data_IF_195082824896
#
_entry.id   IF_195082824896
#
_cell.length_a   1.000
_cell.length_b   1.000
_cell.length_c   1.000
_cell.angle_alpha   90.00
_cell.angle_beta   90.00
_cell.angle_gamma   90.00
#
_symmetry.space_group_name_H-M   'P 1'
#
loop_
_entity.id
_entity.type
_entity.pdbx_description
1 polymer ?
#
# COMPACT_ATOMS: atom_id res chain seq x y z
N UNK A 1 -28.10 0.76 6.25
CA UNK A 1 -26.56 0.02 7.20
C UNK A 1 -25.81 1.31 7.80
N UNK A 2 -26.72 1.71 8.54
CA UNK A 2 -25.78 2.81 9.41
C UNK A 2 -24.70 2.36 10.50
N UNK A 3 -24.96 1.56 10.27
CA UNK A 3 -23.79 0.30 11.50
C UNK A 3 -22.46 0.40 10.87
N UNK A 4 -22.38 0.20 9.53
CA UNK A 4 -21.37 -0.20 9.02
C UNK A 4 -20.74 0.29 7.42
N UNK A 5 -21.58 1.71 7.66
CA UNK A 5 -21.49 2.78 6.72
C UNK A 5 -21.27 4.13 7.71
N UNK A 6 -20.37 4.83 6.99
CA UNK A 6 -20.12 6.43 7.65
C UNK A 6 -21.15 7.62 6.58
N UNK A 7 -21.82 6.86 5.48
CA UNK A 7 -22.55 7.55 4.68
C UNK A 7 -22.99 6.97 3.50
N UNK A 8 -23.73 7.45 2.57
CA UNK A 8 -24.33 6.96 1.42
C UNK A 8 -23.37 6.80 0.55
N UNK A 9 -22.13 7.73 0.79
CA UNK A 9 -21.02 7.97 -0.15
C UNK A 9 -19.63 7.94 0.65
N UNK A 10 -19.05 6.48 -0.04
CA UNK A 10 -17.79 6.41 0.81
C UNK A 10 -16.70 7.20 0.76
N UNK A 11 -16.13 7.90 1.07
CA UNK A 11 -14.50 9.20 0.68
C UNK A 11 -13.94 8.85 1.60
N UNK A 12 -12.83 8.99 0.94
CA UNK A 12 -11.57 8.84 1.32
C UNK A 12 -10.36 9.75 0.66
N UNK A 13 -9.29 9.96 1.43
CA UNK A 13 -7.95 10.58 0.66
C UNK A 13 -7.07 9.98 0.41
N UNK A 14 -6.21 9.44 -0.54
CA UNK A 14 -4.95 9.22 -0.97
C UNK A 14 -3.96 10.15 -1.28
N UNK A 15 -2.78 10.03 -1.08
CA UNK A 15 -1.97 11.02 -0.63
C UNK A 15 -0.46 9.78 -1.48
N UNK A 16 -0.05 9.96 -2.87
CA UNK A 16 0.91 9.27 -2.94
C UNK A 16 2.34 10.26 -3.50
N UNK A 17 3.75 9.87 -2.92
CA UNK A 17 4.66 10.48 -3.32
C UNK A 17 5.39 9.17 -3.71
N UNK A 18 5.97 9.61 -4.99
CA UNK A 18 7.34 8.33 -5.36
C UNK A 18 8.98 9.70 -5.39
N UNK A 19 9.32 8.85 -5.23
CA UNK A 19 11.00 9.24 -5.61
C UNK A 19 11.84 8.41 -6.44
N UNK A 20 12.40 8.76 -7.38
CA UNK A 20 13.09 8.28 -8.20
C UNK A 20 14.42 9.30 -8.15
N UNK A 21 15.83 7.90 -8.73
CA UNK A 21 17.00 9.37 -9.13
C UNK A 21 16.47 10.03 -10.43
N UNK A 22 17.05 11.44 -11.33
CA UNK A 22 17.28 12.32 -12.56
C UNK A 22 17.55 10.81 -13.41
N UNK A 23 18.83 10.49 -12.73
CA UNK A 23 19.23 10.00 -14.09
C UNK A 23 19.18 8.97 -14.41
N UNK A 24 17.71 8.22 -13.60
CA UNK A 24 17.35 7.12 -13.92
C UNK A 24 16.11 7.55 -15.19
N UNK A 25 15.36 8.66 -14.49
CA UNK A 25 13.90 9.19 -15.55
C UNK A 25 14.73 9.75 -16.73
N UNK A 26 15.68 9.86 -16.57
CA UNK A 26 16.81 10.52 -18.31
C UNK A 26 16.82 9.49 -19.30
N UNK A 27 16.99 8.32 -18.79
CA UNK A 27 17.08 7.24 -19.51
C UNK A 27 15.49 6.50 -20.39
N UNK A 28 16.47 5.45 -20.92
CA UNK A 28 14.82 5.04 -21.76
C UNK A 28 14.21 3.78 -21.29
N UNK A 29 14.57 3.01 -19.94
CA UNK A 29 14.37 2.00 -19.28
C UNK A 29 12.46 1.96 -18.66
N UNK A 30 11.78 1.16 -19.09
CA UNK A 30 10.20 1.39 -19.08
C UNK A 30 9.80 1.55 -17.93
N UNK A 31 10.84 1.68 -16.50
CA UNK A 31 10.64 2.08 -15.40
C UNK A 31 11.93 1.74 -14.05
N UNK A 32 11.76 2.86 -13.56
CA UNK A 32 13.27 3.04 -12.68
C UNK A 32 12.88 2.62 -10.92
N UNK A 33 14.26 2.03 -10.19
CA UNK A 33 13.97 1.72 -9.30
C UNK A 33 13.33 3.73 -8.65
N UNK A 34 12.17 3.04 -7.49
CA UNK A 34 11.86 4.32 -6.95
C UNK A 34 11.09 3.56 -5.40
N UNK A 35 11.15 5.03 -4.45
CA UNK A 35 10.50 5.07 -3.16
C UNK A 35 9.50 5.20 -3.35
N UNK A 36 8.33 5.07 -2.02
CA UNK A 36 7.57 5.61 -2.14
C UNK A 36 6.66 5.99 -0.85
N UNK A 37 5.91 7.14 -0.81
CA UNK A 37 5.16 7.40 0.31
C UNK A 37 3.52 6.99 0.40
N UNK A 38 3.21 6.37 0.71
CA UNK A 38 1.59 6.37 0.81
C UNK A 38 0.66 7.07 2.43
N UNK A 39 -0.31 8.27 2.20
CA UNK A 39 -0.62 8.28 3.11
C UNK A 39 -2.54 8.16 2.95
N UNK A 40 -3.29 7.37 3.57
CA UNK A 40 -4.13 7.45 3.35
C UNK A 40 -5.70 8.05 4.47
N UNK A 41 -6.70 8.96 4.60
CA UNK A 41 -7.20 9.03 4.88
C UNK A 41 -8.89 8.42 4.87
N UNK A 42 -9.31 7.82 5.86
CA UNK A 42 -10.48 7.05 5.61
C UNK A 42 -11.50 7.11 6.70
N UNK A 43 -12.58 6.84 6.65
CA UNK A 43 -13.68 6.11 7.81
C UNK A 43 -13.20 5.39 8.92
N UNK A 44 -13.92 4.58 9.50
CA UNK A 44 -13.75 3.54 9.92
C UNK A 44 -14.29 2.01 9.44
N UNK A 45 -13.67 1.38 8.98
CA UNK A 45 -13.70 0.24 8.02
C UNK A 45 -15.37 -0.39 8.75
N UNK A 46 -15.89 -0.70 7.66
CA UNK A 46 -17.15 -1.65 7.64
C UNK A 46 -16.81 -2.86 9.03
N UNK A 47 -16.01 -3.49 9.37
CA UNK A 47 -15.81 -4.68 9.99
C UNK A 47 -15.54 -4.12 11.67
N UNK A 48 -15.42 -2.57 11.82
CA UNK A 48 -15.38 -2.44 13.11
C UNK A 48 -16.57 -1.46 13.76
N UNK A 49 -18.02 -1.82 12.40
CA UNK A 49 -19.44 -1.58 13.22
C UNK A 49 -19.44 -0.03 13.86
N UNK A 50 -19.06 0.90 13.04
CA UNK A 50 -18.59 2.23 13.93
C UNK A 50 -19.32 3.24 13.44
N UNK A 51 -20.29 2.67 11.76
CA UNK A 51 -21.21 3.79 11.19
C UNK A 51 -20.73 5.35 10.97
N UNK A 52 -21.50 6.27 11.46
CA UNK A 52 -21.24 7.48 11.67
C UNK A 52 -20.23 8.19 12.59
N UNK A 53 -20.04 7.91 13.15
CA UNK A 53 -19.16 8.16 14.79
C UNK A 53 -18.11 9.03 13.76
N UNK A 54 -17.98 10.41 14.55
CA UNK A 54 -17.04 10.84 14.33
C UNK A 54 -15.73 9.97 14.39
N UNK A 55 -14.22 10.58 13.68
CA UNK A 55 -13.30 9.85 13.12
C UNK A 55 -12.85 9.20 12.18
N UNK A 56 -11.98 8.29 12.12
CA UNK A 56 -11.73 7.00 11.31
C UNK A 56 -9.68 6.65 11.26
N UNK A 57 -9.37 6.65 9.90
CA UNK A 57 -8.56 5.43 10.29
C UNK A 57 -6.99 6.71 9.26
N UNK A 58 -6.25 6.71 9.93
CA UNK A 58 -4.88 7.29 8.91
C UNK A 58 -3.62 6.61 8.85
N UNK A 59 -3.35 5.85 7.47
CA UNK A 59 -2.76 5.10 7.43
C UNK A 59 -1.35 5.75 7.02
N UNK A 60 -0.04 5.54 6.98
CA UNK A 60 1.32 5.92 6.93
C UNK A 60 1.91 4.53 6.24
N UNK A 61 2.71 4.34 4.85
CA UNK A 61 3.03 3.53 4.69
C UNK A 61 3.97 4.11 3.67
N UNK A 62 5.30 3.05 3.93
CA UNK A 62 6.48 3.33 3.28
C UNK A 62 7.08 1.97 2.21
N UNK A 63 7.17 2.13 1.19
CA UNK A 63 7.81 1.02 0.70
C UNK A 63 8.95 1.64 -0.89
N UNK A 64 9.61 0.36 -1.41
CA UNK A 64 10.15 0.96 -2.62
C UNK A 64 9.62 -0.24 -3.49
N UNK A 65 9.76 -0.02 -5.25
CA UNK A 65 10.38 -0.87 -6.02
C UNK A 65 11.24 -2.32 -5.52
N UNK A 66 10.84 -3.25 -5.79
CA UNK A 66 11.33 -4.40 -6.16
C UNK A 66 12.10 -4.76 -7.23
N UNK A 67 13.31 -4.76 -7.52
CA UNK A 67 13.96 -5.38 -8.62
C UNK A 67 13.47 -7.15 -8.82
N UNK A 68 13.68 -7.42 -7.56
CA UNK A 68 13.47 -8.87 -7.44
C UNK A 68 12.82 -9.35 -6.88
N UNK A 69 12.31 -10.94 -6.55
CA UNK A 69 11.88 -11.95 -5.48
C UNK A 69 13.41 -11.81 -4.30
N UNK A 70 14.17 -11.47 -4.63
CA UNK A 70 15.44 -12.12 -3.85
C UNK A 70 15.21 -10.69 -2.26
N UNK A 71 15.15 -9.27 -3.37
CA UNK A 71 14.78 -7.76 -2.67
C UNK A 71 13.77 -7.95 -1.30
N UNK A 72 12.81 -9.30 -1.94
CA UNK A 72 11.32 -8.96 -1.02
C UNK A 72 11.92 -9.22 0.24
N UNK A 73 11.45 -8.75 1.69
CA UNK A 73 11.96 -8.93 3.05
C UNK A 73 12.03 -10.25 3.75
N UNK A 74 12.65 -11.02 4.08
CA UNK A 74 13.24 -12.37 4.62
C UNK A 74 11.90 -12.73 5.38
N UNK A 75 11.23 -11.99 6.47
CA UNK A 75 10.21 -12.60 6.87
C UNK A 75 8.85 -13.10 5.87
N UNK A 76 8.35 -11.81 5.11
CA UNK A 76 7.44 -12.55 3.55
C UNK A 76 8.22 -13.69 2.89
N UNK A 77 9.61 -13.80 2.40
CA UNK A 77 9.82 -14.69 2.15
C UNK A 77 9.97 -16.07 2.93
N UNK A 78 9.62 -15.89 3.80
CA UNK A 78 9.62 -17.24 4.81
C UNK A 78 8.06 -17.45 4.48
N UNK A 79 7.74 -16.85 4.74
CA UNK A 79 5.93 -16.67 4.69
C UNK A 79 5.40 -17.95 3.73
N UNK A 80 6.05 -16.98 2.29
CA UNK A 80 5.88 -17.47 0.96
C UNK A 80 6.36 -18.92 0.62
N UNK A 81 7.40 -19.10 1.01
CA UNK A 81 8.29 -20.28 1.03
C UNK A 81 7.23 -21.60 1.63
N UNK A 82 6.73 -21.25 2.93
CA UNK A 82 5.88 -22.32 3.68
C UNK A 82 4.48 -22.26 3.65
N UNK A 83 3.80 -21.64 2.99
CA UNK A 83 2.01 -21.28 2.79
C UNK A 83 1.70 -21.05 1.18
N UNK A 84 3.34 -20.53 0.41
CA UNK A 84 2.66 -19.95 -0.72
C UNK A 84 3.65 -19.94 -2.05
N UNK A 85 4.55 -21.05 -2.17
CA UNK A 85 5.39 -20.94 -2.51
C UNK A 85 5.46 -20.77 -4.24
N UNK A 86 4.45 -20.94 -4.64
CA UNK A 86 3.74 -20.62 -6.07
C UNK A 86 4.52 -18.31 -6.62
N UNK A 87 4.38 -17.80 -5.01
CA UNK A 87 4.82 -16.76 -5.24
C UNK A 87 6.02 -16.37 -4.83
N UNK A 88 6.74 -17.56 -5.12
CA UNK A 88 8.19 -17.34 -4.63
C UNK A 88 9.56 -16.87 -6.16
N UNK A 89 8.79 -16.09 -6.86
CA UNK A 89 9.38 -15.45 -7.89
C UNK A 89 9.22 -14.20 -8.37
N UNK A 90 9.19 -13.14 -8.94
CA UNK A 90 8.90 -12.09 -9.45
C UNK A 90 8.76 -11.85 -11.40
#
# INVERSE_FOLDING_TARGET
YPLHSAGDTYKALELFQFFADRADLEGSAPGVPATMSWSRMSPWLPWMAQGQRLGGLTFHCRGRKLGSYEEVPGRTRAYIAAHHPEFAHA
#
